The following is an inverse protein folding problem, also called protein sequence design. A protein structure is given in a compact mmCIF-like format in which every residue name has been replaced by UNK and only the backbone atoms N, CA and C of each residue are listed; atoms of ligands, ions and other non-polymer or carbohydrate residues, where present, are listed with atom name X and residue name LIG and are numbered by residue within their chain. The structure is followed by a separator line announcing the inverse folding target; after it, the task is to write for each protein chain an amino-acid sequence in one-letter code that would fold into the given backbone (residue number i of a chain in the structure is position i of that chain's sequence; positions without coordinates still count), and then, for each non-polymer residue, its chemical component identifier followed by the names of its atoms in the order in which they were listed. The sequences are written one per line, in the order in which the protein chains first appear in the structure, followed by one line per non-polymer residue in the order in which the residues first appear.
data_IF_233846368737
#
_entry.id   IF_233846368737
#
_cell.length_a   1.000
_cell.length_b   1.000
_cell.length_c   1.000
_cell.angle_alpha   90.00
_cell.angle_beta   90.00
_cell.angle_gamma   90.00
#
_symmetry.space_group_name_H-M   'P 1'
#
loop_
_entity.id
_entity.type
_entity.pdbx_description
1 polymer ?
#
# COMPACT_ATOMS: atom_id res chain seq x y z
N UNK A 1 6.63 -1.12 -15.91
CA UNK A 1 6.01 -2.03 -14.99
C UNK A 1 4.77 -1.60 -14.35
N UNK A 2 4.13 -2.07 -13.52
CA UNK A 2 3.21 -1.30 -12.55
C UNK A 2 3.69 -1.57 -10.98
N UNK A 3 3.96 -2.62 -10.59
CA UNK A 3 5.04 -2.57 -9.07
C UNK A 3 6.11 -2.18 -9.47
N UNK A 4 6.22 -0.75 -8.57
CA UNK A 4 7.83 -0.54 -8.97
C UNK A 4 8.54 -0.87 -7.78
N UNK A 5 9.93 -1.32 -8.09
CA UNK A 5 10.42 -1.39 -6.96
C UNK A 5 10.95 -0.82 -5.92
N UNK A 6 10.00 0.44 -5.27
CA UNK A 6 9.97 1.07 -4.65
C UNK A 6 8.90 0.42 -3.13
N UNK A 7 8.24 -0.98 -3.74
CA UNK A 7 7.09 -1.33 -3.26
C UNK A 7 8.11 -2.23 -2.21
N UNK A 8 9.33 -2.18 -2.18
CA UNK A 8 10.53 -2.94 -1.58
C UNK A 8 10.47 -4.70 -2.07
N UNK A 9 10.19 -5.25 -1.22
CA UNK A 9 10.33 -6.86 -1.25
C UNK A 9 9.13 -7.35 -1.49
N UNK A 10 8.95 -8.71 -2.33
CA UNK A 10 8.15 -9.50 -2.51
C UNK A 10 6.98 -9.62 -1.19
N UNK A 11 5.86 -9.24 -1.61
CA UNK A 11 4.62 -9.15 -0.98
C UNK A 11 3.24 -10.48 -0.87
N UNK A 12 2.85 -11.10 0.10
CA UNK A 12 2.88 -11.90 0.61
C UNK A 12 1.30 -11.56 0.91
N UNK A 13 -0.11 -12.23 0.13
CA UNK A 13 -0.85 -11.57 0.35
C UNK A 13 -2.33 -12.72 0.82
N UNK A 14 -3.04 -12.22 1.30
CA UNK A 14 -3.59 -13.76 2.38
C UNK A 14 -4.61 -13.51 2.50
N UNK A 15 -5.75 -14.37 2.82
CA UNK A 15 -7.19 -14.15 2.54
C UNK A 15 -7.33 -14.33 4.29
N UNK A 16 -8.60 -13.61 4.90
CA UNK A 16 -8.95 -13.42 6.00
C UNK A 16 -9.36 -14.55 6.87
N UNK A 17 -9.68 -15.65 5.84
CA UNK A 17 -10.13 -17.16 5.79
C UNK A 17 -9.37 -17.92 6.51
N UNK A 18 -8.12 -18.06 6.50
CA UNK A 18 -6.91 -18.72 6.21
C UNK A 18 -6.27 -19.02 7.64
N UNK A 19 -6.84 -18.32 8.95
CA UNK A 19 -6.06 -18.37 10.11
C UNK A 19 -6.83 -19.23 10.93
N UNK A 20 -8.27 -19.38 10.43
CA UNK A 20 -8.60 -20.25 11.27
C UNK A 20 -8.49 -21.99 11.15
N UNK A 21 -7.63 -22.21 10.22
CA UNK A 21 -7.48 -23.68 10.17
C UNK A 21 -5.79 -23.96 10.51
N UNK A 22 -4.84 -23.23 11.17
CA UNK A 22 -3.94 -23.10 11.67
C UNK A 22 -3.70 -23.19 13.01
N UNK A 23 -4.81 -23.45 13.85
CA UNK A 23 -5.03 -23.74 15.39
C UNK A 23 -5.42 -25.30 15.78
N UNK A 24 -5.94 -25.86 14.79
CA UNK A 24 -6.40 -26.87 15.44
C UNK A 24 -6.03 -27.69 15.15
N UNK A 25 -4.75 -28.20 15.82
CA UNK A 25 -3.85 -29.36 15.86
C UNK A 25 -3.01 -29.45 17.43
N UNK A 26 -3.89 -29.66 18.54
CA UNK A 26 -3.62 -30.07 19.56
C UNK A 26 -4.52 -30.43 20.37
N UNK A 27 -4.64 -31.75 20.79
CA UNK A 27 -5.60 -31.99 21.72
C UNK A 27 -5.81 -32.04 23.34
N UNK A 28 -7.15 -31.59 23.43
CA UNK A 28 -7.29 -31.80 24.97
C UNK A 28 -8.93 -31.69 25.09
N UNK A 29 -9.46 -32.46 25.77
CA UNK A 29 -10.97 -32.20 26.80
C UNK A 29 -11.20 -30.65 27.41
N UNK A 30 -11.86 -29.72 27.48
CA UNK A 30 -12.86 -29.59 28.63
C UNK A 30 -13.70 -28.22 28.69
N UNK A 31 -14.90 -28.32 28.64
CA UNK A 31 -15.55 -27.48 29.25
C UNK A 31 -16.06 -26.11 28.71
N UNK A 32 -17.00 -25.78 28.99
CA UNK A 32 -18.04 -24.41 28.52
C UNK A 32 -17.41 -22.96 28.95
N UNK A 33 -17.64 -21.99 27.55
CA UNK A 33 -17.08 -21.23 27.80
C UNK A 33 -17.66 -20.13 26.58
N UNK A 34 -18.76 -20.12 26.55
CA UNK A 34 -18.76 -19.26 25.24
C UNK A 34 -18.10 -17.57 25.69
N UNK A 35 -17.30 -17.80 24.77
CA UNK A 35 -16.00 -16.51 24.29
C UNK A 35 -16.05 -15.83 23.27
N UNK A 36 -17.50 -14.77 22.97
CA UNK A 36 -17.46 -13.88 21.62
C UNK A 36 -15.70 -13.36 21.45
N UNK A 37 -15.13 -14.01 20.81
CA UNK A 37 -13.85 -13.15 20.36
C UNK A 37 -14.43 -12.18 18.92
N UNK A 38 -14.92 -10.88 19.23
CA UNK A 38 -15.03 -9.85 18.84
C UNK A 38 -13.25 -9.24 18.32
N UNK A 39 -12.68 -9.70 17.80
CA UNK A 39 -11.48 -9.55 17.38
C UNK A 39 -11.18 -8.28 16.86
N UNK A 40 -11.50 -6.96 17.03
CA UNK A 40 -10.73 -5.92 16.33
C UNK A 40 -10.04 -6.07 15.31
N UNK A 41 -10.88 -5.85 13.80
CA UNK A 41 -9.59 -6.01 12.72
C UNK A 41 -8.83 -4.96 12.36
N UNK A 42 -7.52 -4.68 12.78
CA UNK A 42 -6.71 -3.54 12.84
C UNK A 42 -6.09 -3.80 11.08
N UNK A 43 -6.74 -2.51 10.60
CA UNK A 43 -5.79 -2.29 9.74
C UNK A 43 -4.53 -2.01 9.77
N UNK A 44 -3.85 -2.77 9.29
CA UNK A 44 -2.68 -2.84 9.22
C UNK A 44 -1.64 -1.68 8.06
N UNK A 45 -1.20 -1.25 8.00
CA UNK A 45 -0.55 0.22 7.35
C UNK A 45 0.48 -0.15 6.69
N UNK A 46 0.73 -0.56 5.61
CA UNK A 46 2.36 -0.39 4.53
C UNK A 46 3.25 -1.14 4.60
N UNK A 47 4.19 -1.80 4.01
CA UNK A 47 5.46 -2.69 3.54
C UNK A 47 6.53 -2.17 4.20
N UNK A 48 6.23 -0.64 4.63
CA UNK A 48 7.51 -0.06 5.40
C UNK A 48 7.93 -0.92 6.83
N UNK A 49 9.24 -1.06 7.01
CA UNK A 49 9.72 -1.21 8.89
C UNK A 49 8.94 -1.43 9.43
N UNK A 50 8.01 -0.46 9.74
CA UNK A 50 7.34 -0.34 10.41
C UNK A 50 5.84 -0.77 10.46
N UNK A 51 5.44 -1.15 9.23
CA UNK A 51 3.86 -1.61 9.05
C UNK A 51 3.73 -3.33 9.46
N UNK A 52 4.94 -3.62 8.74
CA UNK A 52 4.86 -5.42 8.00
C UNK A 52 4.79 -5.62 9.99
N UNK A 53 5.73 -5.34 10.62
CA UNK A 53 6.76 -6.25 11.77
C UNK A 53 5.81 -7.12 12.30
N UNK A 54 4.56 -6.45 12.59
CA UNK A 54 3.40 -6.62 13.88
C UNK A 54 2.59 -8.02 13.68
N UNK A 55 2.34 -8.54 12.28
CA UNK A 55 1.91 -9.56 12.08
C UNK A 55 2.35 -10.62 11.27
N UNK A 56 3.37 -11.17 11.58
CA UNK A 56 4.16 -11.91 10.89
C UNK A 56 4.14 -12.05 9.11
N UNK A 57 3.59 -10.63 8.50
CA UNK A 57 3.68 -10.70 6.95
C UNK A 57 2.04 -10.84 6.28
N UNK A 58 1.12 -10.71 7.24
CA UNK A 58 -0.57 -11.16 6.63
C UNK A 58 -0.49 -9.59 6.62
N UNK A 59 -1.15 -9.59 5.40
CA UNK A 59 -1.63 -8.02 4.86
C UNK A 59 -3.02 -8.49 4.31
N UNK A 60 -3.99 -8.73 5.16
CA UNK A 60 -5.58 -8.50 4.96
C UNK A 60 -6.06 -7.54 4.03
N UNK A 61 -5.52 -6.21 4.45
CA UNK A 61 -5.96 -4.89 3.14
C UNK A 61 -4.89 -4.58 2.52
N UNK A 62 -4.61 -4.43 1.69
CA UNK A 62 -3.42 -4.21 1.14
C UNK A 62 -3.93 -2.31 0.41
N UNK A 63 -2.91 -1.44 0.99
CA UNK A 63 -2.91 0.00 0.75
C UNK A 63 -1.92 0.14 -0.65
N UNK A 64 -2.32 0.50 -1.67
CA UNK A 64 -1.87 1.11 -2.95
C UNK A 64 -1.66 2.36 -2.96
N UNK A 65 -0.44 2.76 -3.38
CA UNK A 65 -0.28 4.16 -3.72
C UNK A 65 0.28 4.39 -5.36
N UNK A 66 -0.24 5.30 -6.32
CA UNK A 66 0.77 5.70 -7.70
C UNK A 66 2.00 6.37 -7.22
N UNK A 67 2.81 6.00 -7.65
CA UNK A 67 3.77 7.28 -8.09
C UNK A 67 3.44 8.29 -8.55
N UNK A 68 2.85 8.54 -9.57
CA UNK A 68 2.09 9.62 -11.06
C UNK A 68 1.74 10.38 -9.93
N UNK A 69 1.00 9.71 -8.74
CA UNK A 69 0.03 11.06 -8.55
C UNK A 69 1.56 11.59 -6.72
N UNK A 70 1.97 10.79 -6.28
CA UNK A 70 2.91 12.01 -5.50
C UNK A 70 3.85 12.55 -5.94
N UNK A 71 4.35 12.01 -7.48
CA UNK A 71 4.91 12.97 -8.30
C UNK A 71 4.38 14.45 -8.42
N UNK A 72 3.22 14.26 -8.97
CA UNK A 72 2.33 15.37 -9.55
C UNK A 72 1.83 16.07 -8.00
N UNK A 73 1.69 15.78 -7.03
CA UNK A 73 1.57 15.96 -5.82
C UNK A 73 2.53 17.17 -5.08
N UNK A 74 3.75 16.25 -5.36
CA UNK A 74 5.37 17.00 -4.93
C UNK A 74 5.37 18.08 -5.57
N UNK A 75 5.34 18.12 -6.96
CA UNK A 75 5.48 19.36 -7.92
C UNK A 75 4.69 20.79 -7.75
N UNK A 76 3.25 20.13 -7.13
CA UNK A 76 2.38 21.59 -6.55
C UNK A 76 2.83 22.05 -6.04
N UNK A 77 3.56 21.34 -4.48
CA UNK A 77 3.77 21.72 -3.69
C UNK A 77 5.34 22.25 -3.14
N UNK A 78 5.64 21.85 -4.39
CA UNK A 78 7.17 23.05 -4.16
C UNK A 78 7.84 23.86 -3.44
N UNK A 79 6.67 25.10 -3.72
CA UNK A 79 6.97 26.28 -2.30
C UNK A 79 7.27 26.02 -1.05
N UNK A 80 5.90 25.22 -1.05
CA UNK A 80 6.01 25.01 0.71
C UNK A 80 7.16 23.84 0.99
N UNK A 81 7.19 23.46 0.24
CA UNK A 81 8.71 21.94 0.56
C UNK A 81 9.69 22.81 0.49
N UNK A 82 10.46 23.90 0.10
CA UNK A 82 11.13 24.58 0.26
C UNK A 82 11.23 25.62 0.86
N UNK A 83 10.32 26.10 1.36
CA UNK A 83 10.43 27.37 2.63
C UNK A 83 10.36 26.12 3.68
N UNK A 84 9.62 25.37 3.79
CA UNK A 84 10.01 24.40 5.14
C UNK A 84 11.44 23.43 5.58
N UNK A 85 11.87 23.39 4.14
CA UNK A 85 13.36 22.81 4.23
C UNK A 85 14.63 24.17 4.87
N UNK A 86 14.33 25.24 3.81
CA UNK A 86 15.16 26.27 4.57
C UNK A 86 14.86 26.30 5.47
N UNK A 87 14.00 26.46 6.66
CA UNK A 87 13.75 26.69 8.16
C UNK A 87 14.84 25.54 8.91
N UNK A 88 15.09 24.27 8.22
CA UNK A 88 15.29 23.49 9.11
C UNK A 88 17.16 23.14 9.15
N UNK A 89 17.70 23.94 8.03
CA UNK A 89 19.34 24.15 7.56
C UNK A 89 20.08 25.15 8.30
N UNK A 90 20.41 25.17 8.93
CA UNK A 90 21.59 26.15 9.18
C UNK A 90 22.78 26.64 8.70
N UNK A 91 22.52 27.48 7.60
CA UNK A 91 23.80 28.04 6.91
C UNK A 91 24.22 27.40 5.68
N UNK A 92 23.71 26.35 5.35
CA UNK A 92 24.51 26.29 3.88
C UNK A 92 24.05 26.19 2.56
N UNK A 93 24.17 27.50 1.59
CA UNK A 93 24.23 27.50 0.52
C UNK A 93 23.51 26.33 -0.66
N UNK A 94 23.10 25.67 -0.40
CA UNK A 94 22.71 24.18 -1.16
C UNK A 94 21.15 24.67 -1.73
N UNK A 95 21.25 25.47 -2.61
CA UNK A 95 19.71 25.94 -3.18
C UNK A 95 19.50 24.32 -4.30
N UNK A 96 18.45 23.62 -3.02
CA UNK A 96 17.73 22.51 -3.72
C UNK A 96 16.80 22.37 -4.75
N UNK A 97 17.54 22.17 -6.46
CA UNK A 97 16.20 22.74 -7.52
C UNK A 97 14.99 22.02 -7.32
N UNK A 98 14.64 20.81 -6.64
CA UNK A 98 13.46 20.68 -6.19
C UNK A 98 13.66 19.70 -4.92
N UNK A 99 12.10 19.30 -4.75
CA UNK A 99 12.65 18.42 -3.12
C UNK A 99 11.28 17.32 -4.04
N UNK A 100 11.24 16.13 -3.98
CA UNK A 100 10.20 15.33 -4.67
C UNK A 100 10.22 14.42 -3.28
N UNK A 101 8.50 14.19 -2.79
CA UNK A 101 8.29 13.35 -1.77
C UNK A 101 8.07 11.77 -2.06
N UNK A 102 9.03 10.85 -1.59
CA UNK A 102 9.29 9.46 -1.56
C UNK A 102 7.90 8.68 -1.46
N UNK A 103 7.22 8.10 -2.05
CA UNK A 103 6.02 7.71 -2.17
C UNK A 103 6.41 6.77 -0.76
N UNK A 104 7.01 6.05 -0.14
CA UNK A 104 7.39 5.51 0.76
C UNK A 104 6.68 5.60 2.09
N UNK A 105 6.66 7.71 1.99
CA UNK A 105 6.39 8.61 3.46
C UNK A 105 5.08 8.04 3.51
N UNK A 106 4.49 7.93 2.51
CA UNK A 106 2.78 7.52 2.40
C UNK A 106 2.48 5.56 3.07
N UNK A 107 3.30 5.50 3.38
CA UNK A 107 3.47 3.69 4.05
C UNK A 107 2.57 2.92 3.45
N UNK A 108 2.88 2.78 1.69
CA UNK A 108 2.56 1.60 1.03
C UNK A 108 2.37 0.47 0.92
N UNK A 109 1.76 -0.68 1.08
CA UNK A 109 1.99 -2.20 0.79
C UNK A 109 2.59 -2.23 -0.91
N UNK A 110 2.29 -1.50 -1.74
CA UNK A 110 2.39 -1.65 -3.02
C UNK A 110 2.48 -0.43 -3.49
N UNK A 111 3.58 0.33 -4.59
CA UNK A 111 3.11 1.40 -5.41
C UNK A 111 3.20 1.08 -6.84
N UNK A 112 2.33 1.56 -7.33
CA UNK A 112 2.01 1.13 -9.03
C UNK A 112 2.49 2.48 -9.33
N UNK A 113 3.44 2.24 -10.76
CA UNK A 113 3.62 3.66 -11.48
C UNK A 113 3.66 3.44 -13.38
N UNK A 114 2.28 2.73 -13.52
CA UNK A 114 1.56 3.22 -14.48
C UNK A 114 0.72 3.52 -15.20
N UNK A 115 0.26 3.99 -13.69
CA UNK A 115 -1.56 4.65 -13.80
C UNK A 115 -0.70 6.49 -14.09
N UNK A 116 -2.14 7.28 -14.77
CA UNK A 116 -1.54 8.61 -15.06
C UNK A 116 -1.94 8.95 -13.37
N UNK A 117 -1.59 10.25 -12.68
CA UNK A 117 -2.35 10.57 -11.47
C UNK A 117 -3.57 10.56 -10.91
N UNK A 118 -3.84 10.14 -10.33
CA UNK A 118 -5.26 10.34 -9.30
C UNK A 118 -6.05 8.89 -10.09
N UNK A 119 -6.00 8.13 -11.01
CA UNK A 119 -6.83 7.32 -11.75
C UNK A 119 -6.39 5.91 -10.98
N UNK A 120 -5.77 6.06 -9.76
CA UNK A 120 -6.21 5.08 -8.52
C UNK A 120 -7.08 4.84 -8.02
N UNK A 121 -7.67 6.05 -8.25
CA UNK A 121 -9.27 6.53 -7.03
C UNK A 121 -10.69 6.13 -8.69
N UNK A 122 -9.99 5.84 -9.95
CA UNK A 122 -11.16 5.28 -10.76
C UNK A 122 -11.24 3.48 -10.62
N UNK A 123 -10.33 3.38 -9.81
CA UNK A 123 -10.34 1.58 -9.62
C UNK A 123 -11.46 1.63 -8.64
N UNK A 124 -11.58 2.32 -7.72
CA UNK A 124 -12.37 2.17 -6.62
C UNK A 124 -14.19 1.40 -6.89
N UNK A 125 -14.16 0.36 -6.10
CA UNK A 125 -15.36 -0.46 -6.61
C UNK A 125 -14.88 -1.52 -7.64
N UNK A 126 -13.52 -1.24 -8.11
CA UNK A 126 -13.32 -2.64 -9.32
C UNK A 126 -12.30 -3.46 -8.75
N UNK A 127 -11.85 -4.67 -9.83
CA UNK A 127 -11.38 -5.72 -9.23
C UNK A 127 -10.18 -5.69 -10.16
N UNK A 128 -8.99 -6.04 -9.93
CA UNK A 128 -7.79 -6.12 -10.43
C UNK A 128 -7.15 -7.63 -10.49
N UNK A 129 -7.23 -7.77 -11.82
CA UNK A 129 -5.88 -9.09 -11.46
C UNK A 129 -4.71 -9.10 -11.74
N UNK A 130 -3.98 -9.54 -11.12
CA UNK A 130 -2.22 -9.31 -11.36
C UNK A 130 -1.85 -10.39 -12.45
N UNK A 131 -1.03 -9.93 -13.04
CA UNK A 131 -0.37 -10.66 -14.41
C UNK A 131 0.80 -10.31 -14.28
N UNK A 132 1.80 -11.49 -13.91
CA UNK A 132 3.46 -11.71 -13.63
C UNK A 132 3.90 -11.21 -14.68
N UNK A 133 5.05 -11.38 -14.05
CA UNK A 133 6.21 -10.28 -15.26
C UNK A 133 6.63 -11.70 -15.56
N UNK A 134 6.71 -12.10 -16.95
CA UNK A 134 7.40 -13.28 -17.66
C UNK A 134 8.85 -13.60 -17.34
N UNK A 135 9.97 -12.79 -16.48
CA UNK A 135 10.56 -12.90 -16.13
C UNK A 135 10.96 -13.35 -14.82
N UNK A 136 9.45 -13.44 -14.14
CA UNK A 136 9.31 -13.77 -12.65
C UNK A 136 9.03 -15.31 -12.53
N UNK A 137 8.43 -15.70 -13.69
CA UNK A 137 7.88 -17.27 -13.73
C UNK A 137 9.59 -18.29 -13.27
N UNK A 138 9.15 -18.79 -12.03
CA UNK A 138 9.77 -19.67 -11.73
C UNK A 138 9.35 -20.79 -12.19
N UNK A 139 10.50 -21.26 -12.61
CA UNK A 139 10.62 -22.82 -13.37
C UNK A 139 9.99 -23.61 -12.79
N UNK A 140 9.55 -24.43 -12.75
CA UNK A 140 8.87 -25.86 -12.37
C UNK A 140 7.61 -26.01 -10.97
N UNK A 141 7.28 -25.08 -11.04
CA UNK A 141 5.72 -25.28 -10.25
C UNK A 141 4.38 -25.79 -11.02
N UNK A 142 3.64 -26.64 -10.83
CA UNK A 142 2.90 -27.24 -11.23
C UNK A 142 1.73 -26.19 -11.19
N UNK A 143 1.58 -25.38 -12.83
CA UNK A 143 0.75 -24.38 -12.79
C UNK A 143 -0.60 -24.52 -13.30
N UNK A 144 -1.37 -25.88 -13.18
CA UNK A 144 -3.04 -26.80 -13.36
C UNK A 144 -3.61 -26.12 -12.57
N UNK A 145 -3.53 -25.57 -10.84
CA UNK A 145 -4.10 -25.34 -10.09
C UNK A 145 -3.88 -24.00 -9.70
N UNK A 146 -3.28 -23.11 -9.88
CA UNK A 146 -3.00 -21.66 -9.78
C UNK A 146 -4.10 -20.74 -10.31
N UNK A 147 -4.97 -20.21 -9.28
CA UNK A 147 -6.46 -19.61 -9.18
C UNK A 147 -5.58 -18.05 -9.53
N UNK A 148 -5.98 -17.34 -10.27
CA UNK A 148 -5.23 -15.71 -10.38
C UNK A 148 -5.45 -14.86 -9.25
N UNK A 149 -4.56 -14.34 -8.82
CA UNK A 149 -4.65 -13.20 -7.89
C UNK A 149 -5.67 -11.96 -8.27
N UNK A 150 -6.26 -11.95 -7.51
CA UNK A 150 -7.47 -10.43 -7.63
C UNK A 150 -7.27 -9.86 -6.39
N UNK A 151 -7.39 -8.56 -6.50
CA UNK A 151 -7.70 -7.54 -5.90
C UNK A 151 -9.37 -6.96 -6.01
N UNK A 152 -9.93 -6.71 -4.76
CA UNK A 152 -11.03 -5.96 -4.91
C UNK A 152 -10.77 -4.64 -4.13
N UNK A 153 -10.68 -3.43 -5.10
CA UNK A 153 -10.08 -1.87 -4.76
C UNK A 153 -11.39 -1.66 -3.80
N UNK A 154 -11.14 -1.04 -2.52
CA UNK A 154 -12.57 -0.86 -1.42
C UNK A 154 -12.81 0.46 -1.31
N UNK A 155 -11.37 1.42 -0.99
CA UNK A 155 -11.55 3.19 -0.84
C UNK A 155 -10.84 3.66 -1.04
N UNK A 156 -10.56 5.17 -1.13
CA UNK A 156 -9.52 5.84 -0.74
C UNK A 156 -9.06 5.86 0.79
N UNK A 157 -7.90 6.45 0.96
CA UNK A 157 -6.96 5.84 1.45
C UNK A 157 -7.05 7.65 2.63
N UNK A 158 -7.55 8.01 3.47
CA UNK A 158 -7.31 8.82 4.48
C UNK A 158 -6.19 9.20 4.67
N UNK A 159 -5.66 10.38 4.07
CA UNK A 159 -4.17 10.83 4.79
C UNK A 159 -4.21 11.96 6.18
N UNK A 160 -3.06 11.54 7.65
CA UNK A 160 -3.33 11.94 8.61
C UNK A 160 -1.82 12.87 9.16
N UNK A 161 -1.75 13.64 10.32
CA UNK A 161 -0.58 13.82 10.43
C UNK A 161 0.88 12.40 10.93
N UNK A 162 0.16 11.33 10.96
CA UNK A 162 1.36 10.42 10.92
C UNK A 162 2.28 10.40 9.52
N UNK A 163 1.87 10.77 8.13
CA UNK A 163 2.73 10.91 7.58
C UNK A 163 3.31 12.06 6.98
N UNK A 164 3.82 12.94 7.93
CA UNK A 164 4.67 14.21 7.94
C UNK A 164 5.90 14.15 8.48
N UNK A 165 6.09 12.97 8.39
CA UNK A 165 7.81 12.84 9.04
C UNK A 165 8.12 11.85 7.56
N UNK A 166 9.23 12.17 7.10
CA UNK A 166 10.06 11.17 6.13
C UNK A 166 10.92 9.98 7.20
N UNK A 167 10.18 8.97 7.03
CA UNK A 167 10.89 7.64 6.91
C UNK A 167 11.95 7.59 6.89
N UNK A 168 12.92 8.08 5.50
CA UNK A 168 14.22 7.86 4.93
C UNK A 168 15.18 9.16 5.36
N UNK A 169 14.45 10.25 5.94
CA UNK A 169 15.07 11.39 6.69
C UNK A 169 14.24 12.32 7.38
N UNK A 170 14.06 11.21 8.98
CA UNK A 170 13.23 11.77 9.87
C UNK A 170 13.49 12.77 10.44
N UNK A 171 14.82 13.61 10.60
CA UNK A 171 15.64 15.04 10.89
C UNK A 171 14.98 16.27 10.52
N UNK A 172 14.57 15.72 9.27
CA UNK A 172 13.61 17.08 8.08
C UNK A 172 12.10 17.21 8.76
N UNK A 173 11.89 18.63 8.72
CA UNK A 173 10.67 19.49 9.68
C UNK A 173 9.87 18.69 9.28
N UNK A 174 9.02 18.50 10.11
CA UNK A 174 7.48 17.28 9.26
C UNK A 174 6.48 18.50 8.78
N UNK A 175 6.01 17.32 7.67
CA UNK A 175 4.77 18.49 6.38
C UNK A 175 3.13 18.29 7.10
N UNK A 176 2.56 19.28 6.88
CA UNK A 176 1.09 19.14 6.87
C UNK A 176 0.37 18.61 5.62
N UNK A 177 0.92 17.22 5.14
CA UNK A 177 0.38 17.06 4.22
C UNK A 177 -1.15 16.64 3.80
N UNK A 178 -1.69 16.07 5.08
CA UNK A 178 -3.19 16.22 4.49
C UNK A 178 -3.71 17.74 4.38
N UNK A 179 -3.40 19.05 5.33
CA UNK A 179 -3.61 20.05 4.68
C UNK A 179 -3.08 20.51 3.16
N UNK A 180 -2.07 20.33 2.94
CA UNK A 180 -1.23 20.26 1.57
C UNK A 180 -1.82 19.76 0.79
N UNK A 181 -2.76 18.54 0.36
CA UNK A 181 -3.88 18.11 0.06
C UNK A 181 -4.91 18.39 -0.19
N UNK A 182 -5.50 19.02 0.59
CA UNK A 182 -6.75 19.75 0.65
C UNK A 182 -6.78 21.11 0.16
N UNK A 183 -5.61 21.68 0.17
CA UNK A 183 -5.06 22.85 -0.33
C UNK A 183 -5.00 22.61 -1.53
N UNK A 184 -4.54 21.94 -2.02
CA UNK A 184 -3.78 21.84 -4.14
C UNK A 184 -4.90 20.75 -4.53
N UNK A 185 -5.05 19.95 -3.98
CA UNK A 185 -6.05 19.06 -4.51
C UNK A 185 -7.89 19.11 -3.61
N UNK A 186 -8.55 20.14 -3.68
CA UNK A 186 -9.80 20.12 -3.08
C UNK A 186 -11.00 19.22 -3.17
N UNK A 187 -10.74 18.89 -4.71
CA UNK A 187 -11.48 16.90 -5.38
C UNK A 187 -11.01 16.14 -4.62
N UNK A 188 -9.50 15.85 -4.03
CA UNK A 188 -9.07 14.90 -3.37
C UNK A 188 -8.52 14.44 -2.26
N UNK A 189 -8.39 16.06 -1.86
CA UNK A 189 -7.77 16.06 -0.30
C UNK A 189 -9.43 15.46 0.96
N UNK A 190 -8.41 14.98 1.63
CA UNK A 190 -7.26 14.34 2.44
C UNK A 190 -7.00 12.85 2.09
N UNK A 191 -7.32 12.74 0.75
CA UNK A 191 -6.68 11.27 0.44
C UNK A 191 -5.48 11.23 -0.74
N UNK A 192 -5.18 10.06 -0.48
CA UNK A 192 -3.50 9.53 -1.62
C UNK A 192 -3.68 8.03 -1.38
N UNK A 193 -3.58 7.25 -2.48
CA UNK A 193 -3.75 6.00 -2.46
C UNK A 193 -5.42 5.27 -2.00
N UNK A 194 -5.16 4.44 -2.48
CA UNK A 194 -6.13 3.69 -2.41
C UNK A 194 -6.15 2.14 -1.56
N UNK A 195 -7.17 1.55 -0.70
CA UNK A 195 -7.26 0.08 -0.17
C UNK A 195 -7.38 -0.68 -0.61
N UNK A 196 -7.17 -2.25 -0.94
CA UNK A 196 -7.34 -3.34 -1.64
C UNK A 196 -7.58 -4.16 -0.70
N UNK A 197 -8.60 -5.35 -1.17
CA UNK A 197 -8.32 -6.53 -0.33
C UNK A 197 -8.50 -7.82 -1.41
N UNK A 198 -7.61 -9.14 -0.67
CA UNK A 198 -7.82 -10.01 -1.91
C UNK A 198 -9.39 -10.62 -1.89
N UNK A 199 -9.77 -10.71 -3.34
CA UNK A 199 -10.85 -11.50 -3.95
C UNK A 199 -11.16 -12.91 -3.84
N UNK A 200 -11.90 -13.52 -2.81
CA UNK A 200 -12.04 -14.34 -2.48
C UNK A 200 -13.29 -15.29 -3.64
N UNK A 201 -14.02 -14.64 -4.42
CA UNK A 201 -14.92 -15.16 -5.38
C UNK A 201 -14.38 -15.92 -6.56
N UNK A 202 -12.93 -16.16 -6.74
CA UNK A 202 -12.65 -16.67 -7.10
C UNK A 202 -11.97 -18.16 -6.61
N UNK A 203 -12.20 -18.27 -5.48
CA UNK A 203 -11.73 -19.47 -4.78
C UNK A 203 -10.18 -19.40 -4.68
N UNK A 204 -9.23 -18.07 -5.06
CA UNK A 204 -8.08 -18.26 -4.24
C UNK A 204 -7.70 -17.33 -2.88
N UNK A 205 -6.94 -18.04 -2.29
CA UNK A 205 -6.81 -17.61 -0.65
C UNK A 205 -5.53 -17.06 -0.13
N UNK A 206 -4.81 -16.34 -1.10
CA UNK A 206 -3.92 -15.72 -1.79
C UNK A 206 -2.91 -15.91 -2.64
N UNK A 207 -1.86 -15.44 -2.58
CA UNK A 207 -0.69 -15.19 -3.93
C UNK A 207 0.49 -14.11 -3.25
N UNK A 208 1.35 -14.35 -4.66
CA UNK A 208 2.31 -13.63 -4.15
C UNK A 208 2.71 -12.44 -5.38
N UNK A 209 2.84 -11.19 -5.11
CA UNK A 209 3.23 -10.12 -6.14
C UNK A 209 4.48 -9.98 -5.97
N UNK A 210 5.18 -9.59 -7.31
CA UNK A 210 6.26 -9.34 -7.26
C UNK A 210 6.80 -7.91 -8.33
N UNK A 211 7.71 -7.22 -7.57
CA UNK A 211 8.23 -6.41 -8.41
C UNK A 211 8.44 -6.50 -9.91
N UNK A 212 7.58 -5.64 -10.57
CA UNK A 212 7.72 -5.72 -12.21
C UNK A 212 6.42 -6.44 -12.70
N UNK A 213 5.58 -6.83 -11.78
CA UNK A 213 4.04 -7.83 -12.38
C UNK A 213 3.37 -6.10 -12.49
N UNK A 214 2.09 -6.70 -13.01
CA UNK A 214 1.83 -5.97 -14.15
C UNK A 214 -0.07 -6.23 -12.76
N UNK A 215 -0.75 -5.27 -13.66
CA UNK A 215 -2.26 -5.68 -13.06
C UNK A 215 -3.47 -5.38 -14.59
N UNK A 216 -4.55 -6.13 -14.64
CA UNK A 216 -5.33 -5.46 -15.64
C UNK A 216 -6.59 -5.83 -15.01
N UNK A 217 -7.50 -4.38 -15.33
CA UNK A 217 -8.85 -4.58 -14.49
C UNK A 217 -9.80 -5.47 -15.13
N UNK A 218 -10.55 -6.02 -14.64
CA UNK A 218 -11.55 -6.86 -14.52
C UNK A 218 -12.94 -6.03 -14.86
N UNK A 219 -13.84 -5.77 -16.00
CA UNK A 219 -15.19 -5.52 -16.27
C UNK A 219 -16.03 -6.66 -15.79
N UNK A 220 -17.07 -5.86 -14.43
CA UNK A 220 -17.80 -6.82 -14.33
C UNK A 220 -19.03 -6.81 -15.33
#
# INVERSE_FOLDING_TARGET
TFFSDLCGKKVVCVCASDITKSQNNHDDNSDSGETKLSGKHTHQFGNTSSGVKNNGGDTRTIHIVNHNTVKQFSNVIQHELKQKYNEGVDGCDNELDSIQLNPTRFRPNVVVDGLEPWLEFDLIGKTIEVVPNQDNNTEGGDQSERHPLRFRITSRTVRCAGIGVDPLQPELPAFDIPKLLTKHFPQHGPYLGVYAVVDQDNGCSGGQICVGDTFRVLDD
#
